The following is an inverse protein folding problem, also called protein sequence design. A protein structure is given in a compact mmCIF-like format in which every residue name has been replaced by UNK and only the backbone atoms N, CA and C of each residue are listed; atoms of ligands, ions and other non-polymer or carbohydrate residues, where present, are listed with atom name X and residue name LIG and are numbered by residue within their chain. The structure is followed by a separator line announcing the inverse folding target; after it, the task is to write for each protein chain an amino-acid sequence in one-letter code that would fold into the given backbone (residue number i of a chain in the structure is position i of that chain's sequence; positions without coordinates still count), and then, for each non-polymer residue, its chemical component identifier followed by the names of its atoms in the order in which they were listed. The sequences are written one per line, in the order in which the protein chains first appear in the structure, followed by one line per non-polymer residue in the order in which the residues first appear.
data_IF_346566750252
#
_entry.id   IF_346566750252
#
_cell.length_a   1.000
_cell.length_b   1.000
_cell.length_c   1.000
_cell.angle_alpha   90.00
_cell.angle_beta   90.00
_cell.angle_gamma   90.00
#
_symmetry.space_group_name_H-M   'P 1'
#
loop_
_entity.id
_entity.type
_entity.pdbx_description
1 polymer ?
#
# COMPACT_ATOMS: atom_id res chain seq x y z
N UNK A 1 3.74 10.80 -13.30
CA UNK A 1 4.03 9.68 -11.96
C UNK A 1 2.74 10.51 -11.22
N UNK A 2 2.03 9.26 -10.52
CA UNK A 2 1.00 9.63 -9.71
C UNK A 2 1.34 10.02 -8.05
N UNK A 3 0.50 10.92 -7.95
CA UNK A 3 0.74 11.74 -6.66
C UNK A 3 0.62 11.00 -5.29
N UNK A 4 0.14 9.61 -5.56
CA UNK A 4 -0.03 8.55 -4.60
C UNK A 4 1.61 7.80 -4.55
N UNK A 5 2.40 8.23 -5.95
CA UNK A 5 3.87 7.46 -5.93
C UNK A 5 4.65 8.63 -5.38
N UNK A 6 4.54 9.72 -5.11
CA UNK A 6 5.68 10.48 -4.28
C UNK A 6 5.10 10.81 -2.90
N UNK A 7 3.79 10.13 -2.89
CA UNK A 7 3.56 10.03 -1.24
C UNK A 7 3.85 8.86 -0.70
N UNK A 8 3.99 7.32 -1.18
CA UNK A 8 4.54 6.64 -0.67
C UNK A 8 6.24 6.82 -0.63
N UNK A 9 6.47 7.20 -1.45
CA UNK A 9 8.25 7.78 -1.61
C UNK A 9 8.55 8.51 -0.94
N UNK A 10 8.01 9.14 -0.21
CA UNK A 10 8.05 10.29 0.93
C UNK A 10 8.16 9.36 2.06
N UNK A 11 7.03 8.62 2.35
CA UNK A 11 7.14 8.28 3.76
C UNK A 11 8.02 7.04 3.58
N UNK A 12 8.21 6.14 2.56
CA UNK A 12 9.22 5.44 3.15
C UNK A 12 10.88 6.10 3.10
N UNK A 13 11.13 6.86 2.33
CA UNK A 13 11.98 8.30 2.88
C UNK A 13 11.84 8.76 4.00
N UNK A 14 11.45 8.44 4.42
CA UNK A 14 10.91 9.57 5.93
C UNK A 14 11.45 9.01 7.25
N UNK A 15 11.42 7.69 6.83
CA UNK A 15 11.66 6.46 8.05
C UNK A 15 12.81 6.77 7.80
N UNK A 16 13.81 6.53 8.88
CA UNK A 16 16.05 5.94 8.62
C UNK A 16 15.77 5.39 8.61
N UNK A 17 15.18 4.23 7.20
CA UNK A 17 15.13 2.82 6.81
C UNK A 17 14.81 3.52 5.38
N UNK A 18 15.43 3.81 4.42
CA UNK A 18 14.91 3.75 3.04
C UNK A 18 14.98 1.99 2.49
N UNK A 19 14.55 1.34 2.99
CA UNK A 19 14.12 -0.17 2.82
C UNK A 19 12.69 -0.02 1.85
N UNK A 20 12.52 -0.49 0.88
CA UNK A 20 11.02 -1.01 0.57
C UNK A 20 10.30 -2.18 1.42
N UNK A 21 11.82 -3.27 2.10
CA UNK A 21 11.49 -4.88 2.43
C UNK A 21 10.59 -4.73 3.50
N UNK A 22 10.97 -3.53 3.98
CA UNK A 22 9.64 -3.17 5.01
C UNK A 22 8.37 -3.10 5.28
N UNK A 23 8.22 -2.42 4.35
CA UNK A 23 6.70 -1.96 3.75
C UNK A 23 5.70 -3.17 2.99
N UNK A 24 4.66 -3.30 3.72
CA UNK A 24 3.67 -3.97 2.57
C UNK A 24 2.69 -2.64 1.86
N UNK A 25 2.62 -3.47 0.53
CA UNK A 25 1.66 -2.25 -0.25
C UNK A 25 0.50 -3.39 -0.85
N UNK A 26 -0.72 -2.87 -0.47
CA UNK A 26 -1.75 -3.39 -1.38
C UNK A 26 -2.46 -2.38 -1.68
N UNK A 27 -3.87 -3.10 -2.47
CA UNK A 27 -5.09 -2.57 -2.81
C UNK A 27 -6.13 -2.82 -2.06
N UNK A 28 -7.21 -2.25 -2.02
CA UNK A 28 -8.64 -2.49 -1.37
C UNK A 28 -9.90 -1.85 -1.20
N UNK A 29 -11.19 -2.59 -1.35
CA UNK A 29 -12.54 -1.65 -1.69
C UNK A 29 -12.78 -0.95 -0.05
N UNK A 30 -12.10 -1.58 1.02
CA UNK A 30 -12.55 -1.38 2.04
C UNK A 30 -11.56 -1.84 3.28
N UNK A 31 -10.51 -0.20 2.84
CA UNK A 31 -9.67 -0.32 3.81
C UNK A 31 -9.48 -0.03 5.37
N UNK A 32 -10.78 0.46 6.00
CA UNK A 32 -10.91 0.21 7.20
C UNK A 32 -11.22 -1.36 8.11
N UNK A 33 -11.50 -2.01 7.04
CA UNK A 33 -11.58 -3.57 7.27
C UNK A 33 -10.62 -4.40 7.06
N UNK A 34 -9.85 -3.49 5.89
CA UNK A 34 -8.43 -4.33 5.90
C UNK A 34 -7.63 -3.84 7.01
N UNK A 35 -7.38 -3.34 7.23
CA UNK A 35 -6.41 -2.65 8.59
C UNK A 35 -6.67 -2.84 9.59
N UNK A 36 -7.69 -3.45 10.07
CA UNK A 36 -8.16 -4.43 11.21
C UNK A 36 -8.38 -5.85 11.34
N UNK A 37 -8.01 -6.40 9.71
CA UNK A 37 -8.15 -7.78 9.35
C UNK A 37 -6.41 -7.97 9.58
N UNK A 38 -5.26 -7.06 9.06
CA UNK A 38 -3.95 -7.25 9.37
C UNK A 38 -3.46 -6.98 11.14
N UNK A 39 -4.48 -6.00 11.22
CA UNK A 39 -4.02 -6.01 12.92
C UNK A 39 -4.45 -7.51 13.97
N UNK A 40 -5.73 -7.50 13.72
CA UNK A 40 -5.99 -9.04 14.08
C UNK A 40 -4.84 -10.52 13.89
N UNK A 41 -4.18 -10.15 12.56
CA UNK A 41 -3.55 -11.61 11.68
C UNK A 41 -1.42 -11.18 12.66
N UNK A 42 -1.78 -10.19 13.46
CA UNK A 42 -0.23 -9.78 14.45
C UNK A 42 0.43 -9.06 13.36
N UNK A 43 0.13 -8.00 12.31
CA UNK A 43 0.85 -7.15 11.67
C UNK A 43 0.94 -6.03 11.98
N UNK A 44 2.14 -5.10 11.95
CA UNK A 44 2.15 -3.96 12.60
C UNK A 44 1.64 -3.11 11.96
N UNK A 45 0.38 -2.94 11.89
CA UNK A 45 -0.21 -1.67 11.43
C UNK A 45 -0.27 -0.19 11.89
N UNK A 46 0.74 0.28 12.40
CA UNK A 46 1.31 1.67 13.20
C UNK A 46 1.21 2.41 12.04
N UNK A 47 2.52 2.21 10.94
CA UNK A 47 2.07 3.28 9.93
C UNK A 47 1.17 2.95 8.65
N UNK A 48 0.48 2.84 9.03
CA UNK A 48 -1.06 2.22 8.23
C UNK A 48 -1.17 4.14 7.28
N UNK A 49 -1.19 3.86 6.78
CA UNK A 49 -1.61 5.16 5.11
C UNK A 49 -2.36 4.75 4.12
N UNK A 50 -3.40 5.06 3.55
CA UNK A 50 -3.99 4.54 2.82
C UNK A 50 -4.47 6.00 1.65
N UNK A 51 -4.69 5.62 0.17
CA UNK A 51 -4.95 7.06 -0.47
C UNK A 51 -5.93 6.15 -1.53
N UNK A 52 -6.73 7.19 -2.10
CA UNK A 52 -7.96 7.11 -2.87
C UNK A 52 -7.48 7.13 -4.08
N UNK A 53 -8.28 5.89 -5.07
CA UNK A 53 -7.47 5.82 -6.50
C UNK A 53 -8.92 5.80 -7.30
N UNK A 54 -9.35 6.95 -8.44
CA UNK A 54 -10.04 7.06 -8.82
C UNK A 54 -10.12 5.98 -9.85
N UNK A 55 -9.18 5.57 -10.68
CA UNK A 55 -9.48 4.34 -11.71
C UNK A 55 -8.66 3.48 -10.62
N UNK A 56 -9.10 2.16 -10.87
CA UNK A 56 -9.31 0.99 -10.77
C UNK A 56 -7.89 0.73 -11.18
N UNK A 57 -7.52 0.45 -12.28
CA UNK A 57 -6.51 -0.37 -12.76
C UNK A 57 -5.24 0.53 -12.44
N UNK A 58 -4.77 2.11 -12.08
CA UNK A 58 -4.42 2.66 -11.23
C UNK A 58 -3.43 2.28 -10.00
N UNK A 59 -4.57 1.73 -9.00
CA UNK A 59 -4.15 1.64 -7.94
C UNK A 59 -3.25 -0.05 -8.24
N UNK A 60 -3.95 -1.14 -9.05
CA UNK A 60 -2.88 -1.69 -9.17
C UNK A 60 -1.71 -1.76 -9.73
N UNK A 61 -1.39 -0.75 -10.75
CA UNK A 61 -0.50 0.23 -11.65
C UNK A 61 0.73 0.32 -10.13
N UNK A 62 0.20 0.86 -9.38
CA UNK A 62 0.58 1.72 -8.08
C UNK A 62 1.29 0.49 -7.21
N UNK A 63 0.46 -0.55 -7.03
CA UNK A 63 1.43 -1.71 -6.07
C UNK A 63 2.34 -2.46 -6.34
N UNK A 64 1.94 -2.88 -7.99
CA UNK A 64 3.04 -3.17 -9.07
C UNK A 64 4.32 -2.73 -8.61
N UNK A 65 4.15 -1.47 -9.10
CA UNK A 65 5.57 -0.29 -8.97
C UNK A 65 6.17 -0.59 -7.84
N UNK A 66 5.37 -0.42 -6.57
CA UNK A 66 6.77 -0.70 -5.19
C UNK A 66 6.75 -2.16 -4.57
N UNK A 67 5.90 -3.09 -5.69
CA UNK A 67 6.39 -4.40 -5.24
C UNK A 67 7.89 -4.76 -5.62
N UNK A 68 8.00 -4.62 -7.03
CA UNK A 68 9.04 -4.25 -8.28
C UNK A 68 10.15 -3.69 -7.43
N UNK A 69 10.29 -2.46 -6.56
CA UNK A 69 11.00 -2.25 -5.54
C UNK A 69 11.05 -2.80 -4.44
N UNK A 70 10.73 -3.50 -4.26
CA UNK A 70 10.89 -4.68 -2.82
C UNK A 70 9.88 -4.56 -1.55
N UNK A 71 8.42 -3.59 -1.66
CA UNK A 71 8.01 -4.20 -0.96
C UNK A 71 6.86 -5.25 -1.37
N UNK A 72 6.64 -5.75 0.27
CA UNK A 72 6.06 -6.76 0.25
C UNK A 72 4.38 -6.95 0.09
N UNK A 73 4.06 -7.65 -1.02
CA UNK A 73 2.62 -7.52 -1.52
C UNK A 73 1.63 -8.28 -0.35
N UNK A 74 0.15 -7.01 -0.05
CA UNK A 74 -1.00 -7.02 0.38
C UNK A 74 -1.89 -7.55 -0.71
N UNK A 75 -1.36 -7.16 -2.53
CA UNK A 75 -2.38 -7.29 -3.45
C UNK A 75 -3.50 -8.31 -2.62
N UNK A 76 -4.66 -8.09 -3.15
CA UNK A 76 -5.95 -8.82 -3.14
C UNK A 76 -6.08 -9.53 -4.28
N UNK A 77 -6.81 -10.93 -4.68
CA UNK A 77 -6.99 -11.30 -5.51
C UNK A 77 -8.64 -10.26 -6.47
N UNK A 78 -8.76 -9.65 -5.52
CA UNK A 78 -9.87 -8.19 -6.26
C UNK A 78 -9.33 -7.47 -6.90
N UNK A 79 -10.01 -7.78 -8.53
CA UNK A 79 -9.05 -6.61 -9.42
C UNK A 79 -10.25 -5.81 -9.28
N UNK A 80 -9.39 -4.67 -9.16
CA UNK A 80 -9.87 -3.11 -9.30
C UNK A 80 -10.59 -2.47 -8.17
N UNK A 81 -9.91 -2.61 -6.65
CA UNK A 81 -9.42 -1.22 -5.73
C UNK A 81 -9.62 -0.35 -6.13
N UNK A 82 -10.42 0.43 -5.39
CA UNK A 82 -10.71 1.66 -5.40
C UNK A 82 -9.33 2.39 -4.18
N UNK A 83 -8.60 1.98 -3.36
CA UNK A 83 -7.60 2.23 -2.47
C UNK A 83 -6.16 1.37 -2.71
N UNK A 84 -5.37 2.24 -2.90
CA UNK A 84 -4.30 1.71 -2.16
C UNK A 84 -3.41 1.73 -0.51
N UNK A 85 -2.66 1.01 -0.29
CA UNK A 85 -2.45 1.37 1.35
C UNK A 85 -1.29 0.67 1.45
N UNK A 86 -0.59 1.31 2.53
CA UNK A 86 0.88 0.93 2.94
C UNK A 86 1.23 1.06 4.28
N UNK A 87 1.60 0.01 4.45
CA UNK A 87 2.27 -0.17 6.35
C UNK A 87 3.33 -0.84 6.54
#
# INVERSE_FOLDING_TARGET
MSEIIMEVEAMVMSEGHKDYSYWKIGNTDRPTPRKKQFTNQGENTKFWKQWFTVNKDDSLEICKYFIEKGMKSGLTKETGANYVYVF
#
